data_IF_055548508677
#
_entry.id   IF_055548508677
#
_cell.length_a   1.000
_cell.length_b   1.000
_cell.length_c   1.000
_cell.angle_alpha   90.00
_cell.angle_beta   90.00
_cell.angle_gamma   90.00
#
_symmetry.space_group_name_H-M   'P 1'
#
loop_
_entity.id
_entity.type
_entity.pdbx_description
1 polymer ?
#
# COMPACT_ATOMS: atom_id res chain seq x y z
N UNK A 1 -28.23 -11.62 -24.03
CA UNK A 1 -27.65 -10.50 -23.20
C UNK A 1 -28.06 -10.20 -22.07
N UNK A 2 -28.60 -10.58 -20.76
CA UNK A 2 -28.84 -10.15 -19.91
C UNK A 2 -28.07 -11.21 -19.18
N UNK A 3 -27.72 -12.36 -19.28
CA UNK A 3 -27.11 -13.76 -18.69
C UNK A 3 -25.77 -13.61 -18.99
N UNK A 4 -25.29 -13.21 -19.92
CA UNK A 4 -23.50 -12.76 -20.11
C UNK A 4 -23.60 -11.58 -18.60
N UNK A 5 -24.21 -10.87 -18.29
CA UNK A 5 -23.42 -9.94 -17.37
C UNK A 5 -23.74 -10.60 -16.18
N UNK A 6 -24.74 -11.34 -15.42
CA UNK A 6 -24.93 -12.06 -14.45
C UNK A 6 -23.79 -12.98 -14.25
N UNK A 7 -23.19 -13.65 -14.91
CA UNK A 7 -22.35 -14.88 -14.48
C UNK A 7 -20.90 -14.37 -14.60
N UNK A 8 -20.91 -12.82 -15.31
CA UNK A 8 -19.62 -12.19 -15.31
C UNK A 8 -19.41 -11.36 -13.43
N UNK A 9 -20.95 -10.92 -13.18
CA UNK A 9 -20.45 -10.61 -11.77
C UNK A 9 -20.26 -11.68 -10.98
N UNK A 10 -20.98 -13.07 -10.93
CA UNK A 10 -21.06 -14.11 -10.33
C UNK A 10 -19.75 -14.44 -9.77
N UNK A 11 -18.88 -14.13 -11.41
CA UNK A 11 -17.41 -15.18 -11.18
C UNK A 11 -16.37 -13.99 -10.37
N UNK A 12 -16.91 -12.62 -10.96
CA UNK A 12 -15.32 -11.58 -9.99
C UNK A 12 -15.70 -11.74 -8.33
N UNK A 13 -16.91 -12.00 -7.89
CA UNK A 13 -17.10 -12.35 -6.81
C UNK A 13 -16.90 -13.43 -5.68
N UNK A 14 -17.30 -14.58 -6.76
CA UNK A 14 -15.98 -15.66 -5.98
C UNK A 14 -14.45 -15.84 -6.29
N UNK A 15 -14.13 -15.01 -7.12
CA UNK A 15 -12.82 -14.51 -7.00
C UNK A 15 -12.70 -13.80 -5.53
N UNK A 16 -13.05 -13.04 -5.51
CA UNK A 16 -12.87 -11.86 -4.47
C UNK A 16 -13.08 -12.36 -3.21
N UNK A 17 -13.62 -13.41 -3.15
CA UNK A 17 -14.16 -14.20 -2.12
C UNK A 17 -13.00 -15.65 -1.79
N UNK A 18 -12.38 -15.86 -2.44
CA UNK A 18 -11.13 -16.99 -2.73
C UNK A 18 -9.83 -15.97 -2.35
N UNK A 19 -9.86 -14.57 -2.40
CA UNK A 19 -8.52 -14.22 -2.28
C UNK A 19 -8.92 -13.50 -0.94
N UNK A 20 -10.14 -12.98 -0.54
CA UNK A 20 -10.60 -12.72 0.58
C UNK A 20 -10.30 -14.07 2.03
N UNK A 21 -10.62 -15.53 1.49
CA UNK A 21 -9.87 -16.51 2.23
C UNK A 21 -9.48 -17.07 2.49
N UNK A 22 -8.03 -16.79 1.17
CA UNK A 22 -7.08 -16.97 0.39
C UNK A 22 -6.26 -16.47 1.92
N UNK A 23 -6.08 -15.09 1.90
CA UNK A 23 -5.32 -13.61 2.76
C UNK A 23 -5.71 -14.06 4.17
N UNK A 24 -7.51 -14.57 4.28
CA UNK A 24 -7.37 -14.93 5.95
C UNK A 24 -6.33 -16.55 6.56
N UNK A 25 -6.24 -17.38 5.13
CA UNK A 25 -5.53 -18.85 5.47
C UNK A 25 -4.27 -17.93 5.96
N UNK A 26 -3.38 -16.91 5.02
CA UNK A 26 -1.91 -16.50 4.96
C UNK A 26 -1.81 -16.05 6.46
N UNK A 27 -2.66 -15.16 6.91
CA UNK A 27 -2.34 -14.73 8.18
C UNK A 27 -2.93 -15.41 9.82
N UNK A 28 -3.27 -16.55 9.35
CA UNK A 28 -3.35 -17.62 10.42
C UNK A 28 -2.26 -18.55 10.55
N UNK A 29 -1.68 -18.84 9.14
CA UNK A 29 -0.30 -19.61 9.01
C UNK A 29 0.94 -18.79 9.65
N UNK A 30 1.17 -17.62 9.90
CA UNK A 30 2.14 -16.62 10.23
C UNK A 30 2.08 -16.99 11.61
N UNK A 31 0.93 -17.05 12.31
CA UNK A 31 1.15 -17.15 13.88
C UNK A 31 1.69 -18.54 14.80
N UNK A 32 2.27 -19.28 13.49
CA UNK A 32 2.86 -20.96 14.38
C UNK A 32 4.64 -21.02 14.09
N UNK A 33 5.06 -19.82 13.66
CA UNK A 33 6.61 -19.69 13.22
C UNK A 33 7.07 -19.42 14.78
N UNK A 34 8.24 -20.45 14.82
CA UNK A 34 8.64 -20.11 15.95
C UNK A 34 9.26 -18.45 16.57
N UNK A 35 9.12 -18.01 18.03
CA UNK A 35 9.87 -16.90 18.50
C UNK A 35 11.20 -16.73 18.13
N UNK A 36 11.96 -16.26 17.07
CA UNK A 36 13.39 -15.83 16.91
C UNK A 36 13.34 -14.41 17.61
N UNK A 37 14.06 -13.97 18.58
CA UNK A 37 14.73 -13.02 19.15
C UNK A 37 14.48 -12.23 18.29
N UNK A 38 14.28 -11.27 18.80
CA UNK A 38 14.58 -9.25 18.64
C UNK A 38 15.76 -9.21 18.33
N UNK A 39 16.26 -9.24 17.57
CA UNK A 39 17.82 -8.74 16.72
C UNK A 39 17.00 -7.63 16.01
N UNK A 40 17.53 -6.34 16.31
CA UNK A 40 17.00 -5.17 15.64
C UNK A 40 17.21 -5.30 14.26
N UNK A 41 16.35 -6.17 13.44
CA UNK A 41 16.53 -5.94 12.33
C UNK A 41 16.43 -4.54 11.72
N UNK A 42 17.33 -4.21 10.92
CA UNK A 42 17.88 -2.84 9.95
C UNK A 42 16.65 -3.49 8.70
N UNK A 43 15.59 -2.55 8.65
CA UNK A 43 14.95 -2.97 7.59
C UNK A 43 15.65 -2.56 6.67
N UNK A 44 15.99 -3.71 5.29
CA UNK A 44 16.78 -3.33 4.33
C UNK A 44 16.06 -1.38 3.58
N UNK A 45 16.96 -0.99 2.96
CA UNK A 45 16.64 0.14 2.15
C UNK A 45 16.81 0.22 1.41
N UNK A 46 15.26 -0.23 0.64
CA UNK A 46 14.68 -0.82 -1.02
C UNK A 46 15.08 0.60 -1.48
N UNK A 47 15.81 0.52 -2.46
CA UNK A 47 15.60 1.01 -3.26
C UNK A 47 14.65 1.00 -5.14
N UNK A 48 14.23 1.37 -5.51
CA UNK A 48 13.45 0.79 -6.37
C UNK A 48 13.88 1.68 -7.85
N UNK A 49 14.35 0.92 -9.32
CA UNK A 49 14.22 1.38 -10.58
C UNK A 49 14.09 0.90 -11.30
N UNK A 50 12.82 1.41 -12.31
CA UNK A 50 12.02 1.16 -13.07
C UNK A 50 11.51 2.22 -14.08
N UNK A 51 11.02 2.29 -15.21
CA UNK A 51 10.90 2.99 -16.09
C UNK A 51 9.66 2.40 -17.04
N UNK A 52 8.41 2.87 -16.49
CA UNK A 52 6.95 2.08 -16.88
C UNK A 52 5.86 3.15 -17.87
N UNK A 53 5.78 2.61 -19.25
CA UNK A 53 5.52 3.60 -19.61
C UNK A 53 3.75 3.14 -20.28
N UNK A 54 2.37 3.78 -19.59
CA UNK A 54 1.32 3.70 -20.22
C UNK A 54 1.06 2.15 -19.27
N UNK A 55 1.63 2.56 -18.17
CA UNK A 55 1.30 0.82 -17.65
C UNK A 55 -0.45 1.18 -16.36
N UNK A 56 -1.08 0.11 -16.04
CA UNK A 56 -1.98 -0.06 -14.87
C UNK A 56 -1.30 0.08 -13.48
N UNK A 57 -2.07 1.30 -12.70
CA UNK A 57 -1.29 1.51 -11.38
C UNK A 57 -1.08 0.07 -11.03
N UNK A 58 -1.58 -0.98 -10.53
CA UNK A 58 -1.67 -2.30 -10.21
C UNK A 58 -0.68 -2.89 -10.83
N UNK A 59 -0.01 -2.89 -12.20
CA UNK A 59 1.53 -2.89 -12.33
C UNK A 59 2.91 -2.73 -12.07
N UNK A 60 3.02 -1.29 -11.24
CA UNK A 60 3.55 -0.68 -10.68
C UNK A 60 3.64 -1.42 -9.49
N UNK A 61 2.65 -2.14 -9.00
CA UNK A 61 2.65 -2.43 -7.05
C UNK A 61 3.36 -4.47 -7.59
N UNK A 62 2.71 -4.82 -8.48
CA UNK A 62 3.42 -5.99 -8.85
C UNK A 62 4.92 -6.27 -8.96
N UNK A 63 5.30 -4.98 -9.55
CA UNK A 63 7.19 -4.70 -10.25
C UNK A 63 7.83 -4.37 -8.66
N UNK A 64 6.78 -3.74 -7.50
CA UNK A 64 7.75 -3.76 -6.36
C UNK A 64 7.30 -4.53 -5.44
N UNK A 65 6.50 -5.60 -5.50
CA UNK A 65 6.36 -6.96 -4.84
C UNK A 65 7.32 -7.59 -5.26
N UNK A 66 7.81 -8.08 -6.64
CA UNK A 66 8.55 -9.13 -7.19
C UNK A 66 9.99 -8.51 -7.14
N UNK A 67 10.61 -7.09 -6.62
CA UNK A 67 12.05 -6.59 -6.25
C UNK A 67 11.88 -6.91 -5.04
N UNK A 68 11.18 -6.67 -4.02
CA UNK A 68 11.16 -6.54 -2.64
C UNK A 68 10.18 -7.54 -2.24
N UNK A 69 10.08 -7.34 -0.37
CA UNK A 69 9.67 -8.03 0.17
C UNK A 69 7.86 -7.53 0.52
N UNK A 70 7.63 -6.36 -0.07
CA UNK A 70 6.59 -5.77 0.49
C UNK A 70 5.16 -6.32 -0.64
N UNK A 71 3.88 -6.05 0.53
CA UNK A 71 2.70 -7.28 0.04
C UNK A 71 1.76 -5.81 0.35
N UNK A 72 1.08 -5.27 -1.07
CA UNK A 72 0.24 -4.33 -1.71
C UNK A 72 -1.32 -5.20 -1.11
N UNK A 73 -2.52 -4.01 -0.69
CA UNK A 73 -3.92 -4.16 -0.73
C UNK A 73 -4.04 -3.11 -0.80
N UNK A 74 -5.27 -3.12 -1.09
CA UNK A 74 -6.21 -1.80 -1.37
C UNK A 74 -7.61 -2.19 -1.09
N UNK A 75 -8.23 -1.18 -1.16
CA UNK A 75 -9.92 -0.56 -0.40
C UNK A 75 -10.44 -1.18 -1.75
N UNK A 76 -11.56 -1.86 -1.75
CA UNK A 76 -12.56 -2.47 -3.37
C UNK A 76 -13.04 -1.63 -3.85
N UNK A 77 -13.08 -0.51 -3.22
CA UNK A 77 -14.32 0.90 -3.66
C UNK A 77 -13.06 1.93 -4.63
N UNK A 78 -11.56 1.44 -4.77
CA UNK A 78 -10.51 2.02 -5.53
C UNK A 78 -10.52 1.49 -6.78
N UNK A 79 -11.08 -0.34 -7.29
CA UNK A 79 -10.51 -1.29 -8.58
C UNK A 79 -10.63 -0.06 -9.57
N UNK A 80 -11.41 1.24 -9.57
CA UNK A 80 -11.52 1.93 -10.90
C UNK A 80 -9.84 2.48 -11.27
N UNK A 81 -9.66 3.34 -10.16
CA UNK A 81 -8.59 4.14 -10.22
C UNK A 81 -7.14 2.96 -10.06
N UNK A 82 -6.91 2.06 -9.48
CA UNK A 82 -5.88 1.22 -9.80
C UNK A 82 -5.66 0.77 -11.06
N UNK A 83 -6.38 0.52 -12.04
CA UNK A 83 -6.67 0.14 -13.14
C UNK A 83 -6.67 1.17 -14.46
N UNK A 84 -6.19 2.36 -14.02
CA UNK A 84 -5.68 3.70 -15.01
C UNK A 84 -4.59 4.04 -14.97
N UNK A 85 -4.23 3.87 -16.39
CA UNK A 85 -2.53 3.65 -16.84
C UNK A 85 -2.14 5.11 -16.49
N UNK A 86 -1.03 4.89 -15.67
CA UNK A 86 0.09 6.12 -15.55
C UNK A 86 1.75 5.78 -16.06
N UNK A 87 2.24 6.87 -16.72
CA UNK A 87 3.50 6.64 -16.83
C UNK A 87 5.15 7.16 -16.24
N UNK A 88 5.54 6.42 -15.41
CA UNK A 88 6.47 6.55 -14.29
C UNK A 88 7.87 6.17 -14.45
N UNK A 89 8.76 7.19 -14.56
CA UNK A 89 10.06 6.92 -14.02
C UNK A 89 10.92 7.24 -13.05
N UNK A 90 11.37 6.21 -11.71
CA UNK A 90 12.08 5.65 -10.87
C UNK A 90 13.40 5.26 -10.90
N UNK A 91 14.06 6.06 -10.35
CA UNK A 91 15.96 6.10 -10.55
C UNK A 91 15.91 5.55 -8.63
N UNK A 92 16.41 4.56 -8.55
CA UNK A 92 17.37 4.48 -7.39
C UNK A 92 16.67 5.26 -5.86
N UNK A 93 15.00 5.27 -5.99
CA UNK A 93 14.13 6.20 -5.22
C UNK A 93 13.41 5.06 -3.89
N UNK A 94 13.83 5.06 -2.85
CA UNK A 94 12.68 4.78 -1.63
C UNK A 94 11.47 4.82 -1.87
N UNK A 95 10.53 3.43 -1.72
CA UNK A 95 9.42 3.31 -1.71
C UNK A 95 8.15 4.37 -1.31
N UNK A 96 8.72 5.46 -0.21
CA UNK A 96 7.69 6.23 -0.26
C UNK A 96 7.85 7.28 -1.39
N UNK A 97 8.79 7.53 -2.00
CA UNK A 97 9.04 8.58 -2.91
C UNK A 97 8.48 7.91 -4.01
N UNK A 98 8.48 6.68 -4.08
CA UNK A 98 7.87 5.85 -5.52
C UNK A 98 6.51 6.11 -5.52
N UNK A 99 5.68 5.90 -4.07
CA UNK A 99 4.12 5.66 -3.89
C UNK A 99 3.64 7.00 -3.85
N UNK A 100 4.52 8.32 -3.47
CA UNK A 100 3.97 9.33 -3.48
C UNK A 100 4.01 9.99 -4.89
N UNK A 101 4.73 9.49 -5.96
CA UNK A 101 4.77 9.66 -7.02
C UNK A 101 3.36 8.43 -8.36
N UNK A 102 3.57 7.50 -7.70
CA UNK A 102 2.47 6.85 -8.63
C UNK A 102 0.63 6.93 -8.25
N UNK A 103 0.34 7.09 -6.49
CA UNK A 103 -0.42 7.88 -6.23
C UNK A 103 -0.56 9.45 -6.75
N UNK A 104 0.16 10.43 -7.65
CA UNK A 104 0.06 11.99 -7.67
C UNK A 104 -1.25 12.04 -8.75
N UNK A 105 -1.68 13.29 -8.49
CA UNK A 105 -2.95 13.47 -8.98
C UNK A 105 -3.89 12.24 -8.89
N UNK A 106 -3.84 10.84 -8.15
CA UNK A 106 -5.23 10.32 -8.23
C UNK A 106 -5.76 10.14 -7.23
N UNK A 107 -5.82 11.20 -6.24
CA UNK A 107 -7.05 10.81 -5.48
C UNK A 107 -6.98 9.56 -4.31
N UNK A 108 -5.96 9.38 -4.06
CA UNK A 108 -5.31 8.10 -3.36
C UNK A 108 -4.23 8.27 -2.51
N UNK A 109 -4.27 7.72 -1.53
CA UNK A 109 -3.24 8.37 -0.30
C UNK A 109 -2.58 6.60 0.15
N UNK A 110 -1.63 6.44 0.84
CA UNK A 110 -0.95 4.98 1.02
C UNK A 110 -0.83 5.04 2.49
N UNK A 111 -0.89 3.70 3.35
CA UNK A 111 -0.21 3.52 4.55
C UNK A 111 0.55 2.08 4.42
N UNK A 112 2.34 2.57 5.16
CA UNK A 112 3.03 1.19 5.10
C UNK A 112 2.96 0.93 6.53
N UNK A 113 2.68 -0.20 6.60
CA UNK A 113 2.78 -1.15 7.80
C UNK A 113 3.80 -2.22 7.59
N UNK A 114 4.90 -1.74 8.12
CA UNK A 114 6.20 -2.98 7.64
C UNK A 114 6.66 -3.07 6.64
N UNK A 115 5.96 -4.43 6.18
CA UNK A 115 6.22 -4.84 5.01
C UNK A 115 4.40 -4.76 4.14
N UNK A 116 3.72 -4.61 4.84
CA UNK A 116 2.40 -3.80 3.97
C UNK A 116 1.88 -2.77 3.72
N UNK A 117 1.84 -2.34 2.08
CA UNK A 117 1.18 -0.84 1.49
C UNK A 117 -0.32 -1.22 1.34
N UNK A 118 -0.78 -0.63 2.38
CA UNK A 118 -2.18 -0.60 1.90
C UNK A 118 -2.88 0.72 1.04
N UNK A 119 -3.66 0.99 0.10
CA UNK A 119 -3.51 2.02 -0.59
C UNK A 119 -5.31 2.60 -0.41
N UNK A 120 -5.92 3.63 -0.30
CA UNK A 120 -7.30 3.77 -0.25
C UNK A 120 -7.54 5.19 -0.82
N UNK A 121 -8.83 5.64 -0.67
CA UNK A 121 -9.08 6.86 -1.28
C UNK A 121 -8.79 7.80 -0.25
N UNK A 122 -8.53 9.19 -0.76
CA UNK A 122 -8.50 10.15 0.29
C UNK A 122 -10.24 10.82 0.27
N UNK A 123 -10.66 10.57 1.53
CA UNK A 123 -11.53 10.95 1.87
C UNK A 123 -11.81 11.75 2.83
N UNK A 124 -12.25 13.03 2.94
CA UNK A 124 -12.34 14.39 4.07
C UNK A 124 -12.71 13.51 5.51
N UNK A 125 -13.09 12.80 5.90
CA UNK A 125 -12.91 11.75 7.17
C UNK A 125 -11.14 10.89 7.48
N UNK A 126 -10.71 11.02 6.61
CA UNK A 126 -9.76 10.02 6.40
C UNK A 126 -7.93 11.41 6.96
N UNK A 127 -8.48 12.05 6.14
CA UNK A 127 -7.45 13.60 6.33
C UNK A 127 -7.13 13.71 7.65
N UNK A 128 -8.22 14.15 8.25
CA UNK A 128 -8.05 14.56 9.87
C UNK A 128 -6.73 13.63 10.39
N UNK A 129 -6.85 11.73 9.87
CA UNK A 129 -5.94 11.11 11.27
C UNK A 129 -4.51 11.48 10.50
N UNK A 130 -4.03 11.97 9.11
CA UNK A 130 -3.01 12.15 8.32
C UNK A 130 -2.54 13.02 8.91
N UNK A 131 -2.90 14.50 9.12
CA UNK A 131 -2.62 15.35 9.51
C UNK A 131 -2.36 15.30 10.97
N UNK A 132 -2.97 14.47 11.82
CA UNK A 132 -2.55 14.36 13.58
C UNK A 132 -1.57 13.67 13.70
N UNK A 133 -0.85 12.87 12.92
CA UNK A 133 0.07 11.91 13.19
C UNK A 133 1.77 12.65 12.45
N UNK A 134 1.72 14.06 11.48
CA UNK A 134 2.08 15.27 11.60
C UNK A 134 2.82 16.46 12.34
N UNK A 135 1.51 16.40 13.22
CA UNK A 135 1.58 17.50 14.18
C UNK A 135 2.08 17.57 15.82
N UNK A 136 1.51 15.79 15.83
CA UNK A 136 2.05 15.53 17.46
C UNK A 136 3.14 15.30 17.50
N UNK A 137 4.49 15.75 16.85
CA UNK A 137 5.87 15.16 17.08
C UNK A 137 6.22 17.11 16.97
N UNK A 138 5.93 17.72 17.70
CA UNK A 138 6.05 18.64 17.83
C UNK A 138 5.58 19.55 19.38
N UNK A 139 6.01 18.44 20.63
CA UNK A 139 5.59 19.28 21.81
C UNK A 139 6.94 18.47 22.58
N UNK A 140 7.75 19.10 23.33
CA UNK A 140 8.38 18.55 24.13
C UNK A 140 9.98 18.85 23.61
N UNK A 141 10.48 19.82 23.62
CA UNK A 141 12.01 20.24 23.72
C UNK A 141 11.84 21.73 23.69
N UNK A 142 11.34 22.31 24.89
CA UNK A 142 11.88 23.55 25.22
C UNK A 142 11.25 23.66 26.58
N UNK A 143 12.16 23.43 28.07
CA UNK A 143 11.87 23.80 29.20
C UNK A 143 13.38 24.48 29.49
N UNK A 144 13.78 25.36 29.24
CA UNK A 144 14.98 26.01 29.62
C UNK A 144 14.29 27.90 30.00
N UNK A 145 15.09 28.46 30.80
CA UNK A 145 16.40 28.00 31.63
C UNK A 145 15.73 28.59 32.96
N UNK A 146 16.36 27.97 34.12
CA UNK A 146 16.42 29.00 35.43
C UNK A 146 17.96 28.60 35.88
N UNK A 147 18.67 29.99 36.51
CA UNK A 147 20.14 30.08 37.17
C UNK A 147 20.94 28.94 37.82
#
# INVERSE_FOLDING_TARGET
MKRERIVRTENIDKQRIKYRVLFGFIFIMCCNGAALSSEDVKMPDWKFSFNLKRVPIIRVFDEIEQKSDFVFAWACDIDTEIHKEISICVSEEPIQRVMEKVLEGSGLVFQRLDRQIVVYRLSEHNACRATVRKDSVRIMTKVGPND
#
